data_IF_409528166245
#
_entry.id   IF_409528166245
#
_cell.length_a   1.000
_cell.length_b   1.000
_cell.length_c   1.000
_cell.angle_alpha   90.00
_cell.angle_beta   90.00
_cell.angle_gamma   90.00
#
_symmetry.space_group_name_H-M   'P 1'
#
loop_
_entity.id
_entity.type
_entity.pdbx_description
1 polymer ?
#
# COMPACT_ATOMS: atom_id res chain seq x y z
N UNK A 1 -11.45 4.53 -13.86
CA UNK A 1 -11.09 4.67 -13.76
C UNK A 1 -11.63 4.44 -13.78
N UNK A 2 -11.73 4.14 -13.30
CA UNK A 2 -11.92 4.29 -12.91
C UNK A 2 -11.80 4.11 -12.45
N UNK A 3 -12.38 3.88 -11.74
CA UNK A 3 -12.42 3.47 -11.52
C UNK A 3 -13.11 2.99 -11.05
N UNK A 4 -13.13 3.15 -10.32
CA UNK A 4 -14.15 2.63 -10.06
C UNK A 4 -14.04 1.95 -9.84
N UNK A 5 -14.76 1.52 -9.81
CA UNK A 5 -15.02 0.60 -9.42
C UNK A 5 -14.16 -0.20 -8.79
N UNK A 6 -14.06 -0.45 -8.05
CA UNK A 6 -12.96 -0.86 -7.51
C UNK A 6 -13.31 -2.65 -7.48
N UNK A 7 -14.41 -3.00 -6.87
CA UNK A 7 -14.63 -4.48 -6.65
C UNK A 7 -14.70 -5.34 -8.16
N UNK A 8 -15.57 -5.34 -8.85
CA UNK A 8 -16.14 -5.84 -9.84
C UNK A 8 -14.96 -5.58 -10.77
N UNK A 9 -14.31 -4.38 -11.33
CA UNK A 9 -12.92 -4.64 -12.46
C UNK A 9 -11.89 -5.53 -11.74
N UNK A 10 -11.63 -5.76 -10.02
CA UNK A 10 -10.61 -6.06 -9.71
C UNK A 10 -10.94 -7.69 -10.07
N UNK A 11 -12.08 -8.48 -9.36
CA UNK A 11 -12.37 -9.64 -10.01
C UNK A 11 -12.35 -9.84 -11.28
N UNK A 12 -12.51 -9.49 -12.26
CA UNK A 12 -12.47 -9.80 -13.82
C UNK A 12 -11.57 -9.51 -14.36
N UNK A 13 -10.58 -9.07 -13.89
CA UNK A 13 -9.23 -8.80 -14.24
C UNK A 13 -7.90 -10.23 -13.49
N UNK A 14 -8.51 -10.44 -13.00
CA UNK A 14 -7.52 -11.67 -12.56
C UNK A 14 -7.78 -13.05 -13.28
N UNK A 15 -7.35 -13.25 -14.49
CA UNK A 15 -7.03 -13.82 -15.33
C UNK A 15 -5.87 -15.09 -15.75
N UNK A 16 -5.14 -14.11 -15.65
CA UNK A 16 -3.24 -14.97 -16.05
C UNK A 16 -2.67 -14.54 -14.46
N UNK A 17 -1.62 -15.58 -14.28
CA UNK A 17 -0.91 -14.87 -13.46
C UNK A 17 0.56 -13.63 -14.23
N UNK A 18 0.66 -13.35 -13.17
CA UNK A 18 1.96 -12.21 -13.67
C UNK A 18 2.61 -12.83 -12.08
N UNK A 19 3.96 -11.63 -12.89
CA UNK A 19 5.46 -11.71 -12.47
C UNK A 19 5.57 -10.16 -11.97
N UNK A 20 5.34 -10.01 -10.97
CA UNK A 20 5.22 -8.49 -10.43
C UNK A 20 6.57 -8.08 -9.49
N UNK A 21 7.74 -7.73 -10.23
CA UNK A 21 9.01 -7.67 -9.54
C UNK A 21 9.29 -6.04 -9.07
N UNK A 22 10.45 -6.01 -8.33
CA UNK A 22 11.03 -5.25 -8.06
C UNK A 22 10.88 -3.77 -8.37
N UNK A 23 10.23 -2.67 -7.90
CA UNK A 23 10.11 -1.51 -8.68
C UNK A 23 8.73 -1.25 -9.27
N UNK A 24 8.02 -2.47 -8.86
CA UNK A 24 6.66 -2.21 -9.25
C UNK A 24 5.88 -1.15 -8.91
N UNK A 25 5.27 0.00 -9.46
CA UNK A 25 5.01 0.67 -9.05
C UNK A 25 3.58 0.15 -7.81
N UNK A 26 3.68 0.70 -6.83
CA UNK A 26 2.50 0.24 -5.73
C UNK A 26 1.28 0.61 -6.23
N UNK A 27 0.84 1.89 -6.86
CA UNK A 27 -0.50 1.70 -7.59
C UNK A 27 -0.51 1.15 -8.86
N UNK A 28 0.02 -0.06 -9.19
CA UNK A 28 -0.31 -0.96 -9.49
C UNK A 28 -0.87 -2.40 -9.35
N UNK A 29 -0.55 -2.33 -7.75
CA UNK A 29 -1.45 -3.46 -6.31
C UNK A 29 -2.42 -2.33 -5.83
N UNK A 30 -2.23 -1.63 -5.70
CA UNK A 30 -3.49 -1.37 -4.44
C UNK A 30 -4.38 -0.39 -5.62
N UNK A 31 -5.68 -0.18 -5.03
CA UNK A 31 -6.89 0.53 -5.42
C UNK A 31 -6.53 2.48 -5.22
N UNK A 32 -5.76 2.62 -4.22
CA UNK A 32 -5.90 4.01 -3.20
C UNK A 32 -5.03 4.60 -4.58
N UNK A 33 -5.76 6.06 -4.64
CA UNK A 33 -4.80 7.30 -5.35
C UNK A 33 -4.81 8.35 -4.71
N UNK A 34 -4.11 8.86 -5.33
CA UNK A 34 -3.61 10.46 -5.27
C UNK A 34 -2.92 10.74 -3.54
N UNK A 35 -3.26 11.43 -3.01
CA UNK A 35 -3.04 11.83 -1.26
C UNK A 35 -3.23 10.50 -0.35
N UNK A 36 -4.31 9.52 -0.81
CA UNK A 36 -4.23 8.26 -0.51
C UNK A 36 -3.18 7.22 -0.38
N UNK A 37 -2.66 7.49 -1.25
CA UNK A 37 -1.41 6.32 -1.70
C UNK A 37 -0.11 6.77 -1.26
N UNK A 38 0.26 5.98 0.20
CA UNK A 38 0.77 6.27 0.94
C UNK A 38 2.64 5.64 -0.03
N UNK A 39 1.98 4.46 -0.46
CA UNK A 39 3.67 3.54 -1.08
C UNK A 39 4.03 4.00 -2.29
N UNK A 40 5.19 4.08 -2.40
CA UNK A 40 5.45 3.89 -3.76
C UNK A 40 5.97 3.19 -5.02
N UNK A 41 6.57 1.81 -3.92
CA UNK A 41 6.97 0.63 -4.73
C UNK A 41 7.25 -0.91 -3.93
N UNK A 42 7.36 -1.69 -4.81
CA UNK A 42 7.58 -3.00 -4.34
C UNK A 42 9.00 -3.21 -4.84
N UNK A 43 9.70 -3.28 -3.39
CA UNK A 43 11.13 -3.36 -3.32
C UNK A 43 11.65 -4.91 -3.05
N UNK A 44 10.84 -5.97 -2.71
CA UNK A 44 10.69 -7.39 -2.76
C UNK A 44 9.33 -8.09 -2.10
N UNK A 45 9.19 -9.03 -2.82
CA UNK A 45 8.31 -10.07 -2.29
C UNK A 45 8.09 -11.34 -2.29
N UNK A 46 7.67 -12.66 -1.26
CA UNK A 46 8.14 -13.71 -1.58
C UNK A 46 6.83 -14.35 -0.66
N UNK A 47 6.62 -15.47 -0.28
CA UNK A 47 5.12 -16.20 0.33
C UNK A 47 5.55 -15.82 1.79
N UNK A 48 6.56 -15.29 2.04
CA UNK A 48 6.49 -15.28 3.59
C UNK A 48 6.10 -13.63 4.00
N UNK A 49 6.70 -12.60 3.05
CA UNK A 49 6.33 -11.35 3.08
C UNK A 49 6.17 -10.28 2.04
N UNK A 50 6.35 -9.03 2.25
CA UNK A 50 6.69 -8.31 1.14
C UNK A 50 7.59 -6.83 1.65
N UNK A 51 8.56 -5.80 1.40
CA UNK A 51 8.89 -5.19 1.21
C UNK A 51 8.44 -4.08 0.63
N UNK A 52 8.14 -3.19 1.00
CA UNK A 52 7.50 -2.04 0.21
C UNK A 52 8.62 -0.46 0.39
N UNK A 53 8.80 0.63 -0.62
CA UNK A 53 9.37 1.78 -0.14
C UNK A 53 8.04 2.64 -0.12
N UNK A 54 8.63 3.48 0.48
CA UNK A 54 7.90 5.18 0.80
C UNK A 54 8.18 6.27 0.98
N UNK A 55 8.01 7.46 0.41
CA UNK A 55 8.99 8.58 0.81
C UNK A 55 7.42 9.13 1.64
N UNK A 56 8.26 10.18 2.77
CA UNK A 56 6.86 10.88 3.43
C UNK A 56 6.71 12.43 2.76
N UNK A 57 5.87 12.10 2.05
CA UNK A 57 5.75 13.78 0.68
C UNK A 57 4.81 14.60 1.68
N UNK A 58 5.29 16.03 1.06
CA UNK A 58 4.45 16.78 2.07
C UNK A 58 3.13 18.05 1.20
N UNK A 59 3.52 18.12 -0.70
CA UNK A 59 3.02 18.72 -0.94
C UNK A 59 1.11 18.57 -1.34
N UNK A 60 0.83 17.56 -1.41
CA UNK A 60 -0.27 16.61 -0.98
C UNK A 60 -0.89 15.85 -0.61
N UNK A 61 0.30 15.56 0.46
CA UNK A 61 0.20 14.94 2.22
C UNK A 61 -1.10 15.05 3.16
N UNK A 62 -1.68 14.24 2.84
CA UNK A 62 -3.07 14.88 3.83
C UNK A 62 -2.75 14.29 5.03
N UNK A 63 -1.19 13.56 5.53
CA UNK A 63 -1.17 13.35 6.99
C UNK A 63 -0.11 14.38 7.28
N UNK A 64 0.53 15.32 6.97
CA UNK A 64 1.81 15.90 7.13
C UNK A 64 1.35 17.14 7.15
N UNK A 65 2.00 18.23 8.33
CA UNK A 65 1.98 19.31 8.55
C UNK A 65 2.93 19.97 8.82
N UNK A 66 4.07 21.58 8.73
CA UNK A 66 4.59 21.99 8.76
C UNK A 66 6.18 21.35 8.89
N UNK A 67 5.66 20.09 7.63
CA UNK A 67 7.04 19.71 7.15
C UNK A 67 7.50 18.17 7.73
N UNK A 68 6.29 17.38 8.58
CA UNK A 68 6.26 16.36 9.25
C UNK A 68 4.92 15.59 9.30
N UNK A 69 4.93 14.42 9.60
CA UNK A 69 3.85 13.17 9.70
C UNK A 69 3.77 12.90 10.85
N UNK A 70 3.04 12.72 11.68
CA UNK A 70 2.69 12.53 12.96
C UNK A 70 3.42 10.61 12.23
N UNK A 71 4.25 10.10 13.41
CA UNK A 71 3.97 8.28 13.00
C UNK A 71 2.80 7.45 13.48
N UNK A 72 2.29 8.08 13.93
CA UNK A 72 0.67 6.86 13.80
C UNK A 72 0.26 6.90 13.01
N UNK A 73 1.19 7.49 11.60
CA UNK A 73 -0.02 7.51 10.44
C UNK A 73 0.81 6.26 9.53
N UNK A 74 2.08 5.47 10.12
CA UNK A 74 2.70 4.10 9.56
C UNK A 74 1.79 3.34 9.98
N UNK A 75 0.61 3.02 10.76
CA UNK A 75 -0.59 2.29 10.91
C UNK A 75 -0.96 1.63 9.46
N UNK A 76 -1.24 2.95 8.76
CA UNK A 76 -1.65 2.94 7.62
C UNK A 76 -0.58 2.67 6.41
N UNK A 77 0.63 2.68 6.67
CA UNK A 77 1.55 2.55 5.89
C UNK A 77 1.52 1.01 6.32
N UNK A 78 1.18 0.39 6.78
CA UNK A 78 1.43 -1.12 7.06
C UNK A 78 0.40 -1.97 6.33
N UNK A 79 -1.45 -0.86 6.92
CA UNK A 79 -1.72 -1.39 6.17
C UNK A 79 -2.18 -1.77 4.58
N UNK A 80 -1.71 -0.27 3.98
CA UNK A 80 -1.14 -0.86 2.58
C UNK A 80 -0.74 -1.95 2.24
N UNK A 81 0.71 -1.86 2.79
CA UNK A 81 1.64 -3.17 2.68
C UNK A 81 1.27 -4.33 2.40
N UNK A 82 -0.06 -4.81 3.98
CA UNK A 82 -0.66 -6.21 3.65
C UNK A 82 -1.10 -6.10 2.65
N UNK A 83 -2.34 -5.29 2.12
CA UNK A 83 -2.89 -4.83 1.12
C UNK A 83 -2.36 -5.31 -0.54
N UNK A 84 -1.01 -4.80 -0.51
CA UNK A 84 -0.43 -4.91 -1.29
C UNK A 84 0.31 -6.50 -1.79
N UNK A 85 0.80 -7.12 -0.38
CA UNK A 85 1.13 -8.22 -0.61
C UNK A 85 0.12 -9.51 -1.09
N UNK A 86 -1.18 -9.33 -0.10
CA UNK A 86 -2.34 -9.55 -0.26
C UNK A 86 -2.53 -9.49 -2.50
N UNK A 87 -2.37 -8.69 -2.53
CA UNK A 87 -2.61 -8.36 -4.28
C UNK A 87 -1.59 -8.75 -5.15
N UNK A 88 -0.35 -8.92 -4.28
CA UNK A 88 0.65 -9.77 -5.24
C UNK A 88 0.30 -10.94 -5.25
N UNK A 89 0.42 -11.54 -4.41
CA UNK A 89 0.07 -12.97 -4.58
C UNK A 89 -1.36 -13.60 -5.01
N UNK A 90 -2.13 -12.65 -5.04
CA UNK A 90 -3.49 -13.18 -5.97
C UNK A 90 -3.35 -13.18 -7.50
N UNK A 91 -2.69 -12.05 -7.82
CA UNK A 91 -1.83 -11.76 -9.01
C UNK A 91 -0.81 -12.67 -9.48
N UNK A 92 0.17 -13.57 -8.85
CA UNK A 92 0.86 -13.81 -8.80
C UNK A 92 -0.07 -15.58 -9.31
N UNK A 93 -0.95 -15.73 -8.55
CA UNK A 93 -1.53 -16.76 -8.56
C UNK A 93 -2.73 -17.04 -10.03
N UNK A 94 -2.95 -15.91 -10.20
CA UNK A 94 -4.10 -15.63 -11.41
C UNK A 94 -4.91 -15.48 -10.87
N UNK A 95 -5.22 -15.36 -9.63
CA UNK A 95 -6.79 -15.10 -8.76
C UNK A 95 -6.94 -13.96 -8.40
N UNK A 96 -8.34 -13.72 -8.61
CA UNK A 96 -9.06 -11.82 -7.91
C UNK A 96 -8.68 -11.75 -6.69
N UNK A 97 -8.18 -10.34 -6.81
CA UNK A 97 -7.64 -9.78 -5.33
C UNK A 97 -8.89 -10.06 -4.37
N UNK A 98 -8.71 -10.27 -3.32
CA UNK A 98 -9.83 -10.78 -1.97
C UNK A 98 -9.58 -9.20 -1.21
N UNK A 99 -10.97 -8.57 -0.99
CA UNK A 99 -10.88 -7.47 -0.28
C UNK A 99 -10.74 -7.77 1.45
N UNK A 100 -10.33 -6.44 2.05
CA UNK A 100 -9.49 -6.84 3.22
C UNK A 100 -9.54 -5.48 4.04
N UNK A 101 -9.66 -5.55 5.34
CA UNK A 101 -9.49 -4.29 5.99
C UNK A 101 -8.95 -4.72 7.33
N UNK A 102 -8.08 -3.61 7.48
CA UNK A 102 -7.11 -3.32 8.94
C UNK A 102 -8.56 -3.33 9.99
N UNK A 103 -8.60 -3.67 10.88
CA UNK A 103 -10.06 -2.63 11.65
C UNK A 103 -9.64 -1.95 13.47
N UNK A 104 -8.16 -2.40 13.36
CA UNK A 104 -7.29 -1.59 13.94
C UNK A 104 -6.06 -2.84 14.92
N UNK A 105 -5.48 -1.78 15.93
CA UNK A 105 -4.36 -2.85 16.21
C UNK A 105 -4.60 -2.53 18.09
N UNK A 106 -4.09 -3.97 18.78
CA UNK A 106 -3.98 -3.50 20.41
C UNK A 106 -3.25 -2.75 20.74
N UNK A 107 -2.17 -2.64 19.75
CA UNK A 107 -0.82 -2.11 20.67
C UNK A 107 -0.29 -1.41 19.61
N UNK A 108 0.28 -0.15 19.52
CA UNK A 108 1.35 0.53 19.08
C UNK A 108 2.12 0.64 19.29
N UNK A 109 3.72 0.81 19.62
CA UNK A 109 4.56 1.62 20.02
C UNK A 109 5.49 2.65 19.01
N UNK A 110 5.16 3.47 19.01
CA UNK A 110 5.76 4.69 18.38
C UNK A 110 6.54 5.25 19.17
N UNK A 111 8.26 5.24 17.74
CA UNK A 111 9.58 5.23 18.59
C UNK A 111 9.45 6.34 18.49
N UNK A 112 8.99 7.64 17.67
CA UNK A 112 9.72 8.81 17.58
C UNK A 112 7.95 8.82 17.25
N UNK A 113 7.60 10.06 17.62
CA UNK A 113 6.28 11.25 17.24
C UNK A 113 5.98 11.47 15.92
N UNK A 114 7.08 11.73 15.45
CA UNK A 114 6.77 12.25 13.97
C UNK A 114 8.14 12.00 13.13
N UNK A 115 7.64 12.00 11.54
CA UNK A 115 8.61 12.05 10.73
C UNK A 115 8.73 12.65 9.97
N UNK A 116 9.87 13.68 9.44
CA UNK A 116 10.34 14.65 8.49
C UNK A 116 10.07 14.67 7.07
N UNK A 117 9.22 15.05 6.25
CA UNK A 117 9.21 14.98 5.24
C UNK A 117 10.55 14.87 4.51
N UNK A 118 10.40 13.71 3.60
CA UNK A 118 11.55 13.57 3.06
C UNK A 118 12.28 12.31 3.47
N UNK A 119 11.49 11.64 4.29
CA UNK A 119 11.98 10.46 5.28
C UNK A 119 11.70 9.67 4.50
#
# INVERSE_FOLDING_TARGET
MTEERITAASAASAEQPEELGPGTPASELLPHRFGMLLLDELVEADETGLTARAAVRGEDGLFTADGRMGSWVLLEYMAQGMAMWISWNARREGKPVPVGFLLGTRKMELLRPDLPVGT
#
